data_IF_474121651433
#
_entry.id   IF_474121651433
#
_cell.length_a   1.000
_cell.length_b   1.000
_cell.length_c   1.000
_cell.angle_alpha   90.00
_cell.angle_beta   90.00
_cell.angle_gamma   90.00
#
_symmetry.space_group_name_H-M   'P 1'
#
loop_
_entity.id
_entity.type
_entity.pdbx_description
1 polymer ?
#
# COMPACT_ATOMS: atom_id res chain seq x y z
N UNK A 1 28.80 3.81 -0.97
CA UNK A 1 29.44 2.50 -0.66
C UNK A 1 28.84 2.67 1.01
N UNK A 2 29.81 2.65 1.50
CA UNK A 2 29.60 2.79 2.73
C UNK A 2 27.97 2.84 3.50
N UNK A 3 27.72 4.17 2.73
CA UNK A 3 26.28 4.87 3.09
C UNK A 3 25.18 3.96 2.87
N UNK A 4 25.52 3.12 1.59
CA UNK A 4 24.12 2.31 1.49
C UNK A 4 24.26 1.17 2.29
N UNK A 5 25.28 0.36 2.84
CA UNK A 5 25.47 -0.72 3.41
C UNK A 5 25.02 -0.15 4.86
N UNK A 6 25.44 1.07 5.40
CA UNK A 6 24.82 1.66 6.71
C UNK A 6 23.18 1.60 6.65
N UNK A 7 22.78 2.01 5.61
CA UNK A 7 21.13 1.99 5.17
C UNK A 7 20.47 0.51 5.26
N UNK A 8 21.48 -0.24 4.31
CA UNK A 8 20.51 -1.90 4.65
C UNK A 8 20.75 -2.09 5.72
N UNK A 9 22.10 -2.10 6.78
CA UNK A 9 22.34 -2.58 8.30
C UNK A 9 20.61 -1.99 9.02
N UNK A 10 20.64 -0.87 8.80
CA UNK A 10 19.81 -0.03 9.51
C UNK A 10 18.60 -0.76 9.29
N UNK A 11 18.22 -0.89 8.41
CA UNK A 11 16.97 -2.23 7.89
C UNK A 11 16.79 -2.84 8.49
N UNK A 12 17.78 -4.11 8.84
CA UNK A 12 17.37 -5.14 9.42
C UNK A 12 17.30 -5.01 10.74
N UNK A 13 17.56 -3.95 11.04
CA UNK A 13 17.22 -3.30 13.13
C UNK A 13 15.58 -2.83 13.17
N UNK A 14 14.66 -2.51 11.72
CA UNK A 14 13.89 -2.12 12.23
C UNK A 14 12.81 -3.43 12.00
N UNK A 15 12.07 -3.45 13.50
CA UNK A 15 11.06 -4.65 13.22
C UNK A 15 9.66 -4.36 12.23
N UNK A 16 10.14 -5.37 12.12
CA UNK A 16 8.60 -5.52 10.58
C UNK A 16 7.01 -4.56 11.31
N UNK A 17 6.62 -5.07 12.68
CA UNK A 17 5.84 -4.14 13.29
C UNK A 17 5.74 -2.63 13.54
N UNK A 18 6.79 -1.67 13.42
CA UNK A 18 7.40 -0.78 13.19
C UNK A 18 7.08 -0.35 11.79
N UNK A 19 7.70 -0.71 11.03
CA UNK A 19 7.50 -0.97 9.32
C UNK A 19 5.69 -0.79 9.31
N UNK A 20 5.02 -1.89 9.01
CA UNK A 20 4.02 -1.72 9.43
C UNK A 20 2.96 -0.76 9.89
N UNK A 21 3.48 0.15 11.22
CA UNK A 21 2.95 1.18 11.70
C UNK A 21 3.27 2.19 10.88
N UNK A 22 4.67 1.82 10.43
CA UNK A 22 5.11 3.37 9.01
C UNK A 22 4.09 3.26 8.18
N UNK A 23 3.98 2.22 7.09
CA UNK A 23 2.92 1.83 6.28
C UNK A 23 1.74 2.45 6.18
N UNK A 24 1.35 1.62 7.42
CA UNK A 24 -0.40 2.50 7.99
C UNK A 24 -0.44 3.94 7.51
N UNK A 25 0.50 4.61 8.04
CA UNK A 25 0.21 6.36 7.69
C UNK A 25 0.59 6.73 6.43
N UNK A 26 1.23 6.27 6.01
CA UNK A 26 1.75 6.59 4.51
C UNK A 26 0.75 6.63 3.44
N UNK A 27 0.53 4.62 3.35
CA UNK A 27 -0.40 4.65 2.08
C UNK A 27 -1.42 3.24 3.18
N UNK A 28 -2.31 3.81 4.12
CA UNK A 28 -3.37 2.69 4.84
C UNK A 28 -4.06 2.32 3.56
N UNK A 29 -4.31 2.23 2.73
CA UNK A 29 -4.57 1.48 1.48
C UNK A 29 -4.09 0.01 0.89
N UNK A 30 -2.70 -0.07 1.08
CA UNK A 30 -1.75 -1.28 1.07
C UNK A 30 -1.88 -1.81 2.23
N UNK A 31 -1.79 -1.69 3.72
CA UNK A 31 -1.42 -1.63 4.68
C UNK A 31 -2.81 -2.02 5.82
N UNK A 32 -3.40 -3.41 5.14
CA UNK A 32 -4.51 -4.13 6.15
C UNK A 32 -3.64 -4.56 7.29
N UNK A 33 -4.33 -4.79 8.19
CA UNK A 33 -3.79 -5.10 9.73
C UNK A 33 -3.25 -6.86 9.48
N UNK A 34 -1.61 -6.26 9.26
CA UNK A 34 -1.19 -7.75 8.76
C UNK A 34 -0.42 -8.42 9.86
N UNK A 35 -0.89 -9.15 10.29
CA UNK A 35 -1.02 -10.08 11.95
C UNK A 35 0.60 -10.73 11.59
N UNK A 36 0.68 -11.64 10.22
CA UNK A 36 1.42 -12.73 10.10
C UNK A 36 1.66 -13.24 8.19
N UNK A 37 2.33 -13.55 7.87
CA UNK A 37 2.31 -14.36 6.74
C UNK A 37 1.84 -16.24 7.32
N UNK A 38 1.71 -16.56 6.49
CA UNK A 38 1.51 -18.05 6.46
C UNK A 38 2.77 -18.50 6.10
N UNK A 39 3.00 -19.63 6.76
CA UNK A 39 3.89 -20.53 6.55
C UNK A 39 4.23 -21.02 5.41
N UNK A 40 5.09 -20.75 4.58
CA UNK A 40 5.48 -21.15 3.07
C UNK A 40 4.88 -22.64 2.76
N UNK A 41 5.10 -23.73 4.00
CA UNK A 41 4.78 -24.64 3.58
C UNK A 41 3.05 -24.76 3.28
N UNK A 42 2.61 -23.66 3.98
CA UNK A 42 0.66 -24.22 4.38
C UNK A 42 0.26 -23.59 2.64
N UNK A 43 1.30 -22.61 2.14
CA UNK A 43 0.81 -21.74 0.95
C UNK A 43 0.97 -22.79 -0.61
N UNK A 44 2.30 -23.56 -0.23
CA UNK A 44 2.51 -24.46 -1.15
C UNK A 44 1.07 -25.82 -1.21
N UNK A 45 1.15 -26.41 -0.08
CA UNK A 45 0.09 -27.17 -0.23
C UNK A 45 -0.76 -27.03 -0.18
N UNK A 46 -1.82 -25.63 0.14
CA UNK A 46 -2.83 -25.21 -0.79
C UNK A 46 -3.17 -24.97 -2.32
N UNK A 47 -1.78 -24.30 -2.80
CA UNK A 47 -1.67 -24.31 -4.31
C UNK A 47 -1.47 -26.05 -4.77
N UNK A 48 -1.12 -26.40 -4.48
CA UNK A 48 -1.23 -28.45 -4.76
C UNK A 48 -2.83 -28.65 -4.41
N UNK A 49 -3.14 -28.69 -3.97
CA UNK A 49 -4.71 -28.56 -3.46
C UNK A 49 -5.28 -28.20 -4.62
N UNK A 50 -5.11 -26.62 -4.92
CA UNK A 50 -5.90 -26.14 -5.85
C UNK A 50 -5.63 -26.89 -7.18
N UNK A 51 -4.48 -26.68 -7.59
CA UNK A 51 -4.25 -27.31 -9.32
C UNK A 51 -4.65 -28.83 -8.95
N UNK A 52 -4.96 -29.14 -8.14
CA UNK A 52 -5.77 -30.56 -8.68
C UNK A 52 -6.96 -30.50 -8.77
N UNK A 53 -7.47 -29.59 -7.94
CA UNK A 53 -8.64 -29.25 -8.22
C UNK A 53 -9.07 -28.49 -10.06
N UNK A 54 -8.17 -27.97 -10.62
CA UNK A 54 -7.95 -27.57 -11.74
C UNK A 54 -7.27 -28.20 -12.86
N UNK A 55 -7.60 -29.42 -12.60
CA UNK A 55 -6.61 -30.68 -13.35
C UNK A 55 -5.39 -29.91 -13.79
N UNK A 56 -4.68 -29.74 -13.06
CA UNK A 56 -3.18 -29.48 -13.11
C UNK A 56 -2.30 -29.88 -12.29
N UNK A 57 -1.20 -31.08 -13.43
CA UNK A 57 -0.08 -31.67 -12.51
C UNK A 57 1.04 -30.99 -12.27
N UNK A 58 0.60 -30.14 -11.12
CA UNK A 58 2.12 -28.93 -10.58
C UNK A 58 1.78 -29.60 -9.57
N UNK A 59 3.35 -30.18 -8.83
CA UNK A 59 3.58 -30.30 -7.52
C UNK A 59 4.37 -28.78 -6.42
N UNK A 60 5.00 -28.95 -5.43
CA UNK A 60 5.42 -27.75 -4.09
C UNK A 60 6.37 -27.19 -5.15
N UNK A 61 7.26 -28.35 -5.62
CA UNK A 61 8.89 -27.71 -6.27
C UNK A 61 8.57 -27.12 -7.16
N UNK A 62 7.30 -27.09 -8.76
CA UNK A 62 6.69 -26.17 -9.61
C UNK A 62 6.61 -24.54 -9.17
N UNK A 63 5.95 -24.70 -7.80
CA UNK A 63 5.62 -23.38 -7.38
C UNK A 63 6.68 -22.89 -6.73
N UNK A 64 7.66 -23.51 -6.44
CA UNK A 64 9.25 -22.73 -5.53
C UNK A 64 10.17 -22.49 -7.28
N UNK A 65 10.06 -23.37 -8.40
CA UNK A 65 10.72 -22.85 -9.60
C UNK A 65 9.97 -21.43 -10.23
N UNK A 66 9.06 -21.54 -10.00
CA UNK A 66 8.44 -20.07 -10.55
C UNK A 66 8.11 -18.59 -9.75
N UNK A 67 8.86 -19.14 -7.96
CA UNK A 67 8.94 -18.18 -7.38
C UNK A 67 10.51 -17.56 -7.62
N UNK A 68 11.12 -19.18 -7.46
CA UNK A 68 12.51 -18.45 -8.29
C UNK A 68 12.80 -17.47 -9.32
N UNK A 69 12.11 -17.88 -10.64
CA UNK A 69 11.97 -17.13 -11.33
C UNK A 69 11.47 -15.70 -11.51
N UNK A 70 10.95 -15.67 -10.34
CA UNK A 70 9.95 -14.01 -10.27
C UNK A 70 10.76 -13.08 -9.31
N UNK A 71 12.01 -13.74 -9.17
CA UNK A 71 13.41 -12.66 -7.88
C UNK A 71 13.86 -11.71 -8.49
N UNK A 72 13.02 -10.80 -9.76
CA UNK A 72 13.55 -9.69 -10.45
C UNK A 72 13.59 -8.32 -9.35
N UNK A 73 14.16 -8.53 -8.68
CA UNK A 73 14.31 -7.05 -8.31
C UNK A 73 13.94 -5.81 -8.74
N UNK A 74 13.13 -5.17 -8.39
CA UNK A 74 12.46 -3.55 -9.21
C UNK A 74 14.03 -2.71 -9.62
N UNK A 75 13.43 -2.45 -10.86
CA UNK A 75 14.71 -1.05 -11.16
C UNK A 75 14.22 0.07 -10.71
N UNK A 76 15.60 0.85 -11.32
CA UNK A 76 14.94 2.38 -10.25
C UNK A 76 14.32 2.76 -11.90
N UNK A 77 14.00 2.06 -12.92
CA UNK A 77 13.56 2.24 -14.12
C UNK A 77 11.46 1.93 -13.42
N UNK A 78 11.43 0.85 -12.98
CA UNK A 78 10.45 0.69 -13.03
C UNK A 78 9.72 1.07 -12.02
N UNK A 79 10.43 1.69 -10.82
CA UNK A 79 10.32 2.44 -9.94
C UNK A 79 9.86 3.83 -10.47
N UNK A 80 10.18 4.40 -11.02
CA UNK A 80 10.07 5.73 -12.01
C UNK A 80 8.67 5.42 -12.80
N UNK A 81 8.74 4.56 -13.07
CA UNK A 81 7.25 3.97 -14.34
C UNK A 81 6.01 4.31 -13.09
N UNK A 82 5.87 2.89 -12.14
CA UNK A 82 4.86 3.30 -11.16
C UNK A 82 4.91 4.80 -10.36
N UNK A 83 5.69 5.51 -10.50
CA UNK A 83 5.49 7.17 -9.94
C UNK A 83 4.58 7.71 -10.59
N UNK A 84 4.96 7.73 -12.09
CA UNK A 84 4.58 8.02 -13.15
C UNK A 84 2.44 7.95 -13.40
N UNK A 85 2.91 6.75 -13.17
CA UNK A 85 1.10 5.96 -12.79
C UNK A 85 0.73 6.47 -11.44
N UNK A 86 0.83 6.29 -10.62
CA UNK A 86 0.42 7.27 -9.22
C UNK A 86 0.03 8.44 -9.46
N UNK A 87 0.82 9.47 -10.62
CA UNK A 87 0.31 10.98 -10.44
C UNK A 87 -0.50 10.57 -11.76
N UNK A 88 -0.57 10.26 -12.24
CA UNK A 88 -1.46 10.05 -13.24
C UNK A 88 -2.95 9.60 -12.41
N UNK A 89 -3.14 8.63 -11.80
CA UNK A 89 -4.64 8.30 -10.97
C UNK A 89 -4.79 9.06 -9.95
N UNK A 90 -4.07 9.81 -9.12
CA UNK A 90 -3.88 11.05 -8.21
C UNK A 90 -4.70 12.45 -9.09
N UNK A 91 -4.31 12.46 -10.41
CA UNK A 91 -4.85 13.94 -11.38
C UNK A 91 -6.31 12.99 -11.69
N UNK A 92 -6.61 11.91 -11.79
CA UNK A 92 -7.82 11.83 -12.21
C UNK A 92 -9.03 11.72 -11.37
N UNK A 93 -8.41 11.76 -9.66
CA UNK A 93 -9.46 12.10 -8.49
C UNK A 93 -9.58 12.95 -8.08
N UNK A 94 -8.62 14.08 -8.22
CA UNK A 94 -8.64 15.25 -8.44
C UNK A 94 -9.59 15.55 -9.30
N UNK A 95 -9.44 15.67 -10.66
CA UNK A 95 -11.04 15.98 -11.97
C UNK A 95 -12.06 15.34 -10.97
N UNK A 96 -12.63 14.56 -10.53
CA UNK A 96 -13.57 14.23 -10.24
C UNK A 96 -14.47 15.16 -8.79
N UNK A 97 -13.35 15.46 -7.93
CA UNK A 97 -14.10 16.37 -7.24
C UNK A 97 -14.20 17.85 -7.06
N UNK A 98 -15.69 18.13 -7.36
CA UNK A 98 -16.12 19.51 -7.55
C UNK A 98 -15.32 20.10 -6.36
N UNK A 99 -15.03 21.44 -7.64
CA UNK A 99 -14.60 22.80 -6.84
C UNK A 99 -14.94 22.94 -5.36
N UNK A 100 -13.07 23.03 -4.70
CA UNK A 100 -13.44 23.12 -2.95
C UNK A 100 -14.60 24.86 -3.03
N UNK A 101 -15.88 23.91 -1.91
CA UNK A 101 -16.72 25.59 -1.82
C UNK A 101 -16.21 26.75 -1.46
N UNK A 102 -15.36 27.61 -1.51
CA UNK A 102 -15.09 28.59 -1.18
C UNK A 102 -15.88 29.05 0.20
N UNK A 103 -15.90 28.69 1.11
CA UNK A 103 -16.28 29.28 2.14
C UNK A 103 -15.97 30.88 2.17
N UNK A 104 -16.66 32.11 1.84
CA UNK A 104 -16.24 33.39 2.37
C UNK A 104 -16.25 33.66 3.91
N UNK A 105 -15.58 34.77 4.35
CA UNK A 105 -15.17 34.90 5.67
C UNK A 105 -16.82 35.46 6.39
N UNK A 106 -17.39 35.91 5.43
CA UNK A 106 -18.59 36.63 5.13
C UNK A 106 -19.70 35.93 5.70
N UNK A 107 -19.36 34.62 4.95
CA UNK A 107 -20.87 33.28 4.99
C UNK A 107 -20.09 32.80 6.77
N UNK A 108 -18.49 32.57 6.73
CA UNK A 108 -18.71 32.26 8.14
C UNK A 108 -19.37 33.00 9.52
N UNK A 109 -19.29 34.80 9.56
CA UNK A 109 -19.75 35.45 10.44
C UNK A 109 -20.96 35.54 10.73
N UNK A 110 -21.97 35.12 9.43
CA UNK A 110 -23.48 35.08 9.70
C UNK A 110 -23.58 33.64 10.10
N UNK A 111 -22.57 32.64 10.30
CA UNK A 111 -22.86 31.20 10.70
C UNK A 111 -22.51 31.45 12.61
N UNK A 112 -21.88 32.08 12.57
CA UNK A 112 -21.67 32.07 14.15
C UNK A 112 -22.55 33.26 14.78
N UNK A 113 -23.44 34.31 14.23
CA UNK A 113 -24.38 34.99 14.65
C UNK A 113 -25.72 34.25 14.67
N UNK A 114 -26.13 33.48 13.87
CA UNK A 114 -26.82 32.22 14.14
C UNK A 114 -27.16 31.28 15.27
N UNK A 115 -26.07 31.26 15.46
CA UNK A 115 -25.52 30.01 16.65
C UNK A 115 -25.70 30.70 18.07
N UNK A 116 -25.39 32.07 18.01
CA UNK A 116 -25.51 33.00 19.05
C UNK A 116 -26.67 33.83 19.05
N UNK A 117 -27.55 34.04 18.26
CA UNK A 117 -28.84 34.09 18.43
C UNK A 117 -29.67 33.17 18.95
N UNK A 118 -29.16 31.64 18.54
CA UNK A 118 -29.88 30.63 19.12
C UNK A 118 -29.83 30.02 20.38
N UNK A 119 -28.55 30.74 21.17
CA UNK A 119 -28.39 30.19 22.36
C UNK A 119 -28.71 31.25 23.35
N UNK A 120 -29.97 32.28 23.33
CA UNK A 120 -30.61 33.34 23.94
C UNK A 120 -32.20 32.72 23.97
#
# INVERSE_FOLDING_TARGET
>A
YKAIENIDFSWYEVMAVTMNGVWKNICPQFVHNFHRFKKVDEVFSNLVTLSEKLELDLQEDDFIELLAVQHKELTNEDLMELETQRKGEERQEEEVTEEPKRYTMLETAKGFSLFEEGLL
#
